data_IF_823862642535
#
_entry.id   IF_823862642535
#
_cell.length_a   1.000
_cell.length_b   1.000
_cell.length_c   1.000
_cell.angle_alpha   90.00
_cell.angle_beta   90.00
_cell.angle_gamma   90.00
#
_symmetry.space_group_name_H-M   'P 1'
#
loop_
_entity.id
_entity.type
_entity.pdbx_description
1 polymer ?
#
# COMPACT_ATOMS: atom_id res chain seq x y z
N UNK A 1 -4.30 -23.00 -20.05
CA UNK A 1 -5.78 -23.49 -19.18
C UNK A 1 -5.96 -22.60 -18.39
N UNK A 2 -6.92 -21.48 -18.75
CA UNK A 2 -6.63 -20.21 -18.04
C UNK A 2 -8.48 -19.79 -17.66
N UNK A 3 -9.05 -21.22 -17.49
CA UNK A 3 -10.68 -21.61 -17.12
C UNK A 3 -10.76 -21.77 -16.11
N UNK A 4 -10.16 -21.98 -14.70
CA UNK A 4 -10.20 -22.68 -13.64
C UNK A 4 -10.53 -21.80 -11.91
N UNK A 5 -9.72 -21.06 -12.63
CA UNK A 5 -9.69 -20.15 -11.50
C UNK A 5 -10.83 -18.94 -11.34
N UNK A 6 -11.12 -17.95 -12.49
CA UNK A 6 -12.39 -17.53 -12.92
C UNK A 6 -13.64 -17.92 -12.15
N UNK A 7 -13.97 -19.43 -12.60
CA UNK A 7 -14.95 -20.49 -12.49
C UNK A 7 -15.23 -20.00 -10.68
N UNK A 8 -13.59 -20.18 -9.73
CA UNK A 8 -13.55 -20.40 -8.52
C UNK A 8 -14.19 -19.23 -8.12
N UNK A 9 -13.75 -17.99 -7.92
CA UNK A 9 -13.86 -16.43 -8.19
C UNK A 9 -15.37 -16.30 -7.88
N UNK A 10 -15.97 -16.54 -8.93
CA UNK A 10 -17.16 -16.18 -9.67
C UNK A 10 -18.00 -16.57 -8.65
N UNK A 11 -17.41 -18.21 -8.38
CA UNK A 11 -18.61 -18.98 -7.10
C UNK A 11 -18.66 -18.36 -5.58
N UNK A 12 -17.69 -17.59 -5.21
CA UNK A 12 -17.64 -17.38 -3.84
C UNK A 12 -18.09 -15.91 -4.23
N UNK A 13 -18.16 -14.92 -5.28
CA UNK A 13 -18.65 -13.41 -5.61
C UNK A 13 -20.23 -13.55 -5.16
N UNK A 14 -20.70 -15.09 -5.93
CA UNK A 14 -22.35 -15.36 -6.17
C UNK A 14 -22.44 -15.50 -5.03
N UNK A 15 -22.10 -16.46 -3.73
CA UNK A 15 -22.59 -17.21 -2.40
C UNK A 15 -22.60 -15.71 -1.47
N UNK A 16 -21.77 -14.36 -1.96
CA UNK A 16 -22.05 -13.48 -1.70
C UNK A 16 -22.73 -12.25 -1.52
N UNK A 17 -23.46 -12.21 -2.88
CA UNK A 17 -24.15 -11.36 -3.43
C UNK A 17 -25.62 -11.68 -2.94
N UNK A 18 -25.97 -12.56 -2.01
CA UNK A 18 -27.28 -12.87 -1.29
C UNK A 18 -27.32 -11.82 -0.29
N UNK A 19 -26.73 -10.93 0.22
CA UNK A 19 -26.64 -10.12 1.45
C UNK A 19 -26.67 -8.61 1.22
N UNK A 20 -27.05 -8.18 -0.12
CA UNK A 20 -26.67 -7.23 -0.32
C UNK A 20 -28.44 -6.38 -1.13
N UNK A 21 -28.47 -5.32 -0.80
CA UNK A 21 -29.67 -4.86 -1.51
C UNK A 21 -29.37 -4.92 -2.64
N UNK A 22 -30.32 -4.51 -4.04
CA UNK A 22 -30.16 -4.93 -5.17
C UNK A 22 -29.51 -4.04 -5.89
N UNK A 23 -28.33 -3.84 -5.78
CA UNK A 23 -27.10 -3.22 -6.80
C UNK A 23 -26.29 -4.10 -7.57
N UNK A 24 -26.06 -3.70 -8.79
CA UNK A 24 -25.46 -5.08 -9.65
C UNK A 24 -23.68 -5.20 -8.94
N UNK A 25 -24.03 -6.46 -9.37
CA UNK A 25 -22.60 -6.96 -8.52
C UNK A 25 -21.65 -7.28 -9.92
N UNK A 26 -20.29 -6.50 -9.76
CA UNK A 26 -19.39 -6.40 -10.30
C UNK A 26 -18.56 -7.81 -10.75
N UNK A 27 -18.43 -7.66 -12.48
CA UNK A 27 -17.33 -8.52 -12.50
C UNK A 27 -16.39 -9.00 -12.53
N UNK A 28 -15.46 -7.93 -11.48
CA UNK A 28 -14.22 -8.43 -11.38
C UNK A 28 -13.70 -7.25 -9.95
N UNK A 29 -13.60 -8.17 -8.72
CA UNK A 29 -13.20 -7.99 -7.93
C UNK A 29 -11.74 -6.54 -7.99
N UNK A 30 -10.85 -7.02 -8.84
CA UNK A 30 -9.59 -5.96 -9.06
C UNK A 30 -9.98 -5.26 -9.92
N UNK A 31 -10.85 -5.05 -10.51
CA UNK A 31 -11.42 -3.39 -11.39
C UNK A 31 -11.26 -2.81 -10.53
N UNK A 32 -11.01 -1.19 -10.69
CA UNK A 32 -10.94 -0.35 -10.01
C UNK A 32 -12.21 0.78 -9.37
N UNK A 33 -12.97 0.55 -8.45
CA UNK A 33 -14.17 1.13 -8.22
C UNK A 33 -14.77 2.63 -9.53
N UNK A 34 -15.53 1.56 -10.61
CA UNK A 34 -15.71 2.13 -11.36
C UNK A 34 -16.89 3.48 -10.97
N UNK A 35 -16.52 4.69 -10.66
CA UNK A 35 -17.26 5.47 -10.31
C UNK A 35 -16.11 6.69 -9.19
N UNK A 36 -15.32 6.84 -9.24
CA UNK A 36 -14.20 8.14 -9.44
C UNK A 36 -13.92 8.37 -10.50
N UNK A 37 -14.19 9.96 -10.56
CA UNK A 37 -13.47 10.33 -11.95
C UNK A 37 -12.21 10.21 -11.93
N UNK A 38 -11.79 10.16 -12.67
CA UNK A 38 -10.45 10.01 -13.48
C UNK A 38 -9.65 11.29 -13.19
N UNK A 39 -8.62 11.71 -12.28
CA UNK A 39 -8.41 12.85 -12.46
C UNK A 39 -7.16 12.61 -13.08
N UNK A 40 -7.58 12.95 -14.59
CA UNK A 40 -6.32 12.73 -15.62
C UNK A 40 -5.55 13.40 -14.92
N UNK A 41 -3.82 13.44 -14.81
CA UNK A 41 -2.94 14.31 -14.18
C UNK A 41 -2.64 14.81 -13.23
N UNK A 42 -1.84 14.87 -12.15
CA UNK A 42 -1.37 15.40 -11.13
C UNK A 42 -1.63 15.06 -9.98
N UNK A 43 -2.45 14.11 -9.76
CA UNK A 43 -2.39 13.42 -7.93
C UNK A 43 -1.45 13.27 -7.12
N UNK A 44 -1.10 13.70 -6.09
CA UNK A 44 -0.41 13.14 -5.46
C UNK A 44 -0.62 11.78 -4.15
N UNK A 45 0.29 11.16 -4.35
CA UNK A 45 -0.10 9.67 -3.54
C UNK A 45 0.54 9.79 -2.50
N UNK A 46 0.08 8.86 -1.25
CA UNK A 46 1.24 8.14 -0.17
C UNK A 46 1.37 6.64 -0.35
N UNK A 47 2.33 6.06 -0.59
CA UNK A 47 2.64 4.61 -0.76
C UNK A 47 2.70 4.47 0.89
N UNK A 48 2.33 2.94 1.06
CA UNK A 48 2.45 2.54 2.56
C UNK A 48 2.95 1.28 1.92
N UNK A 49 4.01 0.76 2.90
CA UNK A 49 4.24 -0.50 3.81
C UNK A 49 3.15 -1.37 3.93
N UNK A 50 2.70 -2.19 4.33
CA UNK A 50 1.85 -3.22 4.98
C UNK A 50 2.51 -3.38 6.33
N UNK A 51 3.18 -4.60 6.27
CA UNK A 51 3.40 -4.97 7.94
C UNK A 51 4.42 -4.19 8.26
N UNK A 52 4.30 -3.81 9.84
CA UNK A 52 5.19 -2.70 10.39
C UNK A 52 5.20 -1.63 10.10
N UNK A 53 4.30 -1.11 9.46
CA UNK A 53 3.74 0.04 8.61
C UNK A 53 2.34 0.65 8.98
N UNK A 54 1.71 0.22 8.65
CA UNK A 54 0.00 0.41 8.86
C UNK A 54 -0.46 -0.77 9.98
N UNK A 55 0.11 -1.75 9.89
CA UNK A 55 -0.01 -3.09 10.73
C UNK A 55 0.53 -3.18 11.67
N UNK A 56 0.71 -4.16 12.65
CA UNK A 56 1.62 -4.71 13.54
C UNK A 56 2.82 -5.72 12.56
N UNK A 57 3.81 -5.40 13.07
CA UNK A 57 4.67 -6.21 12.22
C UNK A 57 4.47 -7.97 13.01
N UNK A 58 3.92 -8.89 12.17
CA UNK A 58 3.90 -10.43 12.75
C UNK A 58 4.27 -11.22 10.96
N UNK A 59 5.08 -11.41 11.33
CA UNK A 59 6.21 -12.72 10.38
C UNK A 59 5.16 -13.77 9.80
N UNK A 60 4.93 -13.47 8.64
CA UNK A 60 3.88 -14.07 7.57
C UNK A 60 2.71 -13.82 8.14
N UNK A 61 2.04 -12.48 8.31
CA UNK A 61 0.81 -12.22 8.71
C UNK A 61 -0.35 -12.42 7.61
N UNK A 62 -1.04 -13.44 7.50
CA UNK A 62 -1.51 -13.57 7.05
C UNK A 62 -3.36 -14.23 7.57
N UNK A 63 -3.58 -14.34 9.02
CA UNK A 63 -4.80 -14.38 9.33
C UNK A 63 -5.14 -12.88 10.05
N UNK A 64 -6.68 -12.93 9.48
CA UNK A 64 -7.34 -12.13 10.82
C UNK A 64 -7.38 -11.39 11.97
N UNK A 65 -7.09 -12.83 12.50
CA UNK A 65 -7.37 -12.95 14.18
C UNK A 65 -5.96 -12.39 14.78
N UNK A 66 -4.49 -12.57 14.09
CA UNK A 66 -3.53 -11.81 13.92
C UNK A 66 -3.43 -10.25 13.73
N UNK A 67 -3.70 -9.40 12.49
CA UNK A 67 -4.10 -8.39 12.74
C UNK A 67 -4.28 -7.58 13.40
N UNK A 68 -3.42 -5.99 13.47
CA UNK A 68 -3.76 -5.29 14.44
C UNK A 68 -2.86 -4.35 14.05
N UNK A 69 -4.15 -2.76 13.42
CA UNK A 69 -3.95 -1.46 13.04
C UNK A 69 -2.85 -1.19 14.61
N UNK A 70 -1.52 -0.07 13.57
CA UNK A 70 -1.02 0.73 14.73
C UNK A 70 -1.90 1.23 14.94
N UNK A 71 -1.67 2.51 15.36
CA UNK A 71 -2.53 3.52 16.78
C UNK A 71 -2.40 4.90 15.96
N UNK A 72 -3.44 5.00 15.16
CA UNK A 72 -3.29 6.61 14.58
C UNK A 72 -3.84 5.68 13.23
N UNK A 73 -3.28 4.93 12.48
CA UNK A 73 -3.31 4.80 11.06
C UNK A 73 -4.95 5.25 10.66
N UNK A 74 -5.79 4.07 11.03
CA UNK A 74 -7.02 4.93 10.32
C UNK A 74 -7.16 6.72 10.06
N UNK A 75 -6.77 6.94 11.26
CA UNK A 75 -7.26 8.28 11.17
C UNK A 75 -6.31 9.32 10.29
N UNK A 76 -5.29 8.79 10.24
CA UNK A 76 -3.74 9.31 9.41
C UNK A 76 -4.19 9.12 7.83
N UNK A 77 -4.68 7.99 7.52
CA UNK A 77 -5.21 7.55 6.22
C UNK A 77 -6.65 8.67 5.93
N UNK A 78 -7.17 8.62 6.39
CA UNK A 78 -8.66 9.60 6.42
C UNK A 78 -8.47 10.82 6.16
N UNK A 79 -6.91 11.52 6.82
CA UNK A 79 -6.81 13.00 6.78
C UNK A 79 -5.76 13.00 5.28
N UNK A 80 -4.98 11.79 4.79
CA UNK A 80 -5.15 11.99 3.43
C UNK A 80 -5.60 11.83 2.13
N UNK A 81 -7.08 11.23 2.61
CA UNK A 81 -8.21 11.13 1.57
C UNK A 81 -8.90 12.28 1.47
N UNK A 82 -9.28 13.14 2.33
CA UNK A 82 -9.62 14.65 2.96
C UNK A 82 -8.77 15.22 2.30
N UNK A 83 -7.72 15.00 2.07
CA UNK A 83 -6.53 16.33 1.46
C UNK A 83 -6.28 15.85 -0.04
N UNK A 84 -7.09 14.89 -0.55
CA UNK A 84 -6.86 14.51 -1.87
C UNK A 84 -5.64 13.98 -2.35
N UNK A 85 -4.75 13.26 -1.29
CA UNK A 85 -3.56 12.07 -2.13
C UNK A 85 -4.51 10.54 -2.33
N UNK A 86 -3.56 10.28 -2.93
CA UNK A 86 -3.96 9.09 -3.15
C UNK A 86 -3.73 7.69 -2.10
N UNK A 87 -4.00 7.18 -1.55
CA UNK A 87 -3.50 6.29 -0.42
C UNK A 87 -3.80 4.70 -1.09
N UNK A 88 -2.14 4.28 -0.97
CA UNK A 88 -1.81 3.03 -2.17
C UNK A 88 -0.62 2.31 -1.02
N UNK A 89 -0.90 0.73 -0.75
CA UNK A 89 -0.30 0.06 -0.30
C UNK A 89 0.34 -0.90 -1.19
N UNK A 90 1.84 -1.07 -1.38
CA UNK A 90 2.26 -1.93 -2.08
C UNK A 90 3.77 -2.77 -1.35
N UNK A 91 3.09 -4.20 -0.71
CA UNK A 91 3.81 -4.79 0.25
C UNK A 91 4.18 -5.95 -0.58
N UNK A 92 5.61 -6.91 0.21
CA UNK A 92 6.24 -7.76 -0.06
C UNK A 92 5.64 -9.44 0.33
N UNK A 93 5.04 -9.66 -0.05
CA UNK A 93 4.10 -10.99 0.18
C UNK A 93 4.50 -12.32 0.05
N UNK A 94 6.08 -12.42 0.71
CA UNK A 94 7.03 -13.53 0.15
C UNK A 94 6.36 -14.84 1.09
N UNK A 95 5.89 -14.69 1.82
CA UNK A 95 5.12 -15.84 2.52
C UNK A 95 4.44 -17.20 1.24
N UNK A 96 3.87 -16.42 0.72
CA UNK A 96 3.55 -16.98 -0.62
C UNK A 96 4.20 -18.02 -1.21
N UNK A 97 5.34 -17.43 -1.39
CA UNK A 97 6.15 -17.93 -2.10
C UNK A 97 7.26 -19.19 -1.33
N UNK A 98 7.01 -18.80 -0.07
CA UNK A 98 7.67 -19.91 0.72
C UNK A 98 6.73 -20.66 1.06
N UNK A 99 4.89 -20.94 0.91
CA UNK A 99 3.96 -21.55 0.91
C UNK A 99 3.60 -22.00 1.96
N UNK A 100 3.76 -20.25 3.14
CA UNK A 100 2.71 -20.33 4.59
C UNK A 100 1.15 -19.76 4.09
N UNK A 101 1.17 -19.53 3.23
CA UNK A 101 0.08 -18.95 3.10
C UNK A 101 -0.08 -18.75 1.14
N UNK A 102 -1.58 -18.37 0.56
CA UNK A 102 -1.75 -18.08 -0.81
C UNK A 102 -2.44 -16.94 -0.99
N UNK A 103 -2.47 -16.23 -2.37
CA UNK A 103 -2.54 -15.10 -2.34
C UNK A 103 -4.34 -14.73 -1.65
N UNK A 104 -4.96 -15.77 -1.41
CA UNK A 104 -6.78 -15.96 -1.03
C UNK A 104 -6.51 -15.12 0.48
N UNK A 105 -5.87 -15.89 0.90
CA UNK A 105 -5.39 -14.84 2.21
C UNK A 105 -5.13 -13.92 1.84
N UNK A 106 -3.93 -13.54 1.35
CA UNK A 106 -3.51 -12.02 1.00
C UNK A 106 -4.92 -11.19 0.52
N UNK A 107 -6.05 -11.54 -0.38
CA UNK A 107 -6.93 -10.95 -0.74
C UNK A 107 -7.79 -10.70 0.42
N UNK A 108 -8.37 -11.32 1.08
CA UNK A 108 -8.74 -12.25 2.42
C UNK A 108 -8.58 -10.68 3.50
N UNK A 109 -7.26 -10.84 3.63
CA UNK A 109 -6.46 -9.79 4.65
C UNK A 109 -7.00 -8.23 3.96
N UNK A 110 -6.70 -8.05 2.93
CA UNK A 110 -6.82 -6.51 2.13
C UNK A 110 -8.30 -6.02 2.42
N UNK A 111 -9.04 -6.89 2.02
CA UNK A 111 -10.78 -6.98 1.87
C UNK A 111 -11.81 -6.22 3.76
N UNK A 112 -10.48 -6.89 4.45
CA UNK A 112 -10.88 -7.05 5.73
C UNK A 112 -10.49 -5.53 6.56
N UNK A 113 -9.45 -4.92 6.22
CA UNK A 113 -8.48 -3.94 6.13
C UNK A 113 -9.35 -2.88 5.35
N UNK A 114 -9.62 -3.48 4.23
CA UNK A 114 -10.90 -1.87 3.69
C UNK A 114 -11.97 -1.70 4.31
N UNK A 115 -12.34 -2.85 4.55
CA UNK A 115 -13.91 -2.90 5.59
C UNK A 115 -13.74 -2.26 6.47
N UNK A 116 -12.30 -2.58 7.65
CA UNK A 116 -12.20 -2.05 8.55
C UNK A 116 -11.96 -0.06 8.64
N UNK A 117 -11.50 0.37 7.84
CA UNK A 117 -10.82 1.98 7.58
C UNK A 117 -12.19 2.27 6.77
N UNK A 118 -13.37 1.46 6.23
CA UNK A 118 -14.34 2.16 5.84
C UNK A 118 -15.18 2.72 7.14
N UNK A 119 -15.32 1.94 8.15
CA UNK A 119 -16.10 1.93 9.71
C UNK A 119 -15.13 3.44 10.05
N UNK A 120 -14.09 3.91 9.65
CA UNK A 120 -13.43 5.35 10.32
C UNK A 120 -13.18 6.28 9.29
N UNK A 121 -14.20 5.87 8.42
CA UNK A 121 -14.61 7.04 7.13
C UNK A 121 -12.68 7.36 6.21
N UNK A 122 -12.12 5.80 5.86
CA UNK A 122 -11.14 6.00 5.84
C UNK A 122 -10.81 4.78 4.22
N UNK A 123 -10.30 5.30 3.33
CA UNK A 123 -9.76 4.19 2.52
C UNK A 123 -8.85 3.72 2.23
N UNK A 124 -8.19 2.76 1.29
CA UNK A 124 -7.26 2.54 0.64
C UNK A 124 -7.51 2.67 -0.90
N UNK A 125 -7.00 3.68 -1.75
CA UNK A 125 -7.04 3.38 -3.09
C UNK A 125 -7.13 2.11 -4.16
N UNK A 126 -5.92 1.58 -3.40
CA UNK A 126 -5.37 0.40 -4.14
C UNK A 126 -4.52 -0.53 -3.14
N UNK A 127 -4.30 -1.73 -3.50
CA UNK A 127 -3.51 -2.47 -2.76
C UNK A 127 -2.71 -3.12 -4.12
N UNK A 128 -1.49 -3.11 -3.82
CA UNK A 128 -0.40 -3.89 -4.78
C UNK A 128 0.58 -5.12 -3.62
N UNK A 129 1.05 -6.05 -4.44
CA UNK A 129 1.88 -7.15 -3.86
C UNK A 129 2.12 -7.97 -4.59
N UNK A 130 3.77 -8.27 -3.60
CA UNK A 130 4.68 -9.16 -5.25
C UNK A 130 4.61 -10.72 -4.18
N UNK A 131 4.29 -11.54 -4.30
CA UNK A 131 4.43 -12.84 -4.28
C UNK A 131 6.02 -13.46 -3.93
N UNK A 132 6.61 -12.98 -5.31
CA UNK A 132 7.52 -13.79 -5.42
C UNK A 132 9.03 -13.67 -4.44
N UNK A 133 9.82 -14.55 -4.65
CA UNK A 133 11.23 -14.60 -3.31
C UNK A 133 12.00 -15.36 -4.30
N UNK A 134 13.15 -15.02 -4.45
CA UNK A 134 14.59 -15.95 -5.51
C UNK A 134 14.27 -17.41 -4.75
N UNK A 135 14.80 -17.41 -3.10
CA UNK A 135 14.77 -18.31 -2.35
C UNK A 135 13.24 -19.29 -2.06
N UNK A 136 12.14 -19.15 -2.87
CA UNK A 136 10.99 -19.84 -2.59
C UNK A 136 10.77 -21.39 -2.94
N UNK A 137 10.23 -21.95 -2.07
CA UNK A 137 10.08 -23.32 -2.91
C UNK A 137 8.16 -23.58 -3.42
N UNK A 138 7.72 -22.01 -3.94
CA UNK A 138 6.61 -22.82 -4.38
C UNK A 138 7.07 -22.08 -5.77
N UNK A 139 7.17 -22.85 -6.86
CA UNK A 139 7.95 -22.91 -8.25
C UNK A 139 7.38 -21.70 -8.97
N UNK A 140 6.35 -21.36 -8.81
CA UNK A 140 5.40 -19.93 -9.68
C UNK A 140 5.81 -18.92 -9.18
N UNK A 141 6.03 -19.24 -8.13
CA UNK A 141 7.23 -17.28 -7.39
C UNK A 141 8.10 -17.37 -6.98
N UNK A 142 8.89 -18.63 -7.34
CA UNK A 142 10.62 -18.78 -6.84
C UNK A 142 11.44 -17.77 -8.14
N UNK A 143 11.36 -16.36 -7.80
CA UNK A 143 11.99 -15.71 -9.14
C UNK A 143 12.17 -14.77 -8.58
N UNK A 144 13.84 -13.86 -8.29
CA UNK A 144 13.83 -12.26 -8.61
C UNK A 144 13.11 -12.04 -9.64
N UNK A 145 12.17 -10.86 -9.03
CA UNK A 145 10.97 -10.56 -9.52
C UNK A 145 11.17 -8.71 -9.29
N UNK A 146 10.97 -7.54 -10.54
CA UNK A 146 10.82 -6.46 -10.62
C UNK A 146 9.28 -5.74 -9.26
N UNK A 147 8.26 -6.37 -9.27
CA UNK A 147 7.40 -6.57 -8.30
C UNK A 147 8.18 -6.44 -6.91
N UNK A 148 9.14 -7.20 -6.53
CA UNK A 148 9.74 -7.02 -5.12
C UNK A 148 10.62 -6.08 -4.97
N UNK A 149 9.86 -5.49 -3.65
CA UNK A 149 10.90 -4.61 -3.17
C UNK A 149 12.33 -4.76 -2.72
N UNK A 150 13.61 -4.13 -3.05
CA UNK A 150 13.83 -2.91 -3.68
C UNK A 150 13.16 -2.45 -5.22
N UNK A 151 12.77 -3.80 -5.88
CA UNK A 151 12.07 -3.23 -6.76
C UNK A 151 10.77 -2.14 -7.34
N UNK A 152 10.97 -1.52 -8.16
CA UNK A 152 9.85 -0.27 -8.21
C UNK A 152 8.44 -0.89 -9.07
N UNK A 153 8.62 -1.99 -9.52
CA UNK A 153 7.40 -2.43 -10.59
C UNK A 153 6.23 -1.92 -9.88
N UNK A 154 5.58 -2.53 -8.56
CA UNK A 154 4.39 -2.27 -8.00
C UNK A 154 3.91 -0.30 -8.16
N UNK A 155 4.90 0.04 -7.83
CA UNK A 155 4.85 1.60 -7.74
C UNK A 155 4.58 2.17 -9.05
N UNK A 156 5.14 1.87 -9.74
CA UNK A 156 5.49 1.80 -11.48
C UNK A 156 3.66 1.62 -11.83
N UNK A 157 3.54 0.23 -11.62
CA UNK A 157 2.13 0.17 -11.63
C UNK A 157 1.22 1.21 -11.03
N UNK A 158 0.98 1.05 -10.02
CA UNK A 158 0.12 2.56 -9.19
C UNK A 158 0.29 3.55 -10.20
N UNK A 159 1.56 4.26 -10.38
CA UNK A 159 1.52 5.77 -10.72
C UNK A 159 1.30 5.45 -12.37
N UNK A 160 1.15 4.32 -12.95
CA UNK A 160 -0.03 4.26 -14.35
C UNK A 160 -1.14 4.38 -14.66
N UNK A 161 -1.10 3.24 -13.70
CA UNK A 161 -3.03 3.00 -13.70
C UNK A 161 -3.97 3.80 -12.74
N UNK A 162 -2.85 4.80 -11.90
CA UNK A 162 -3.52 5.94 -11.50
C UNK A 162 -3.35 7.47 -11.67
N UNK A 163 -2.66 7.40 -12.81
CA UNK A 163 -2.15 8.45 -13.12
C UNK A 163 -1.35 10.10 -12.46
N UNK A 164 -0.15 8.80 -11.09
CA UNK A 164 -0.14 9.76 -9.78
C UNK A 164 1.00 10.66 -10.21
N UNK A 165 1.50 11.47 -9.89
CA UNK A 165 2.44 12.40 -9.76
C UNK A 165 3.97 11.84 -8.68
N UNK A 166 4.75 11.44 -8.79
CA UNK A 166 5.49 10.62 -8.14
C UNK A 166 6.63 11.92 -7.33
N UNK A 167 6.71 12.99 -8.49
CA UNK A 167 7.96 14.16 -7.42
C UNK A 167 7.04 14.78 -5.93
N UNK A 168 5.55 14.72 -6.25
CA UNK A 168 4.63 15.21 -5.36
C UNK A 168 3.88 13.92 -4.54
N UNK A 169 4.54 13.08 -4.23
CA UNK A 169 4.61 11.71 -3.75
C UNK A 169 5.75 10.81 -2.50
N UNK A 170 4.27 10.31 -2.07
CA UNK A 170 5.77 10.35 -0.65
C UNK A 170 5.75 8.07 -0.38
N UNK A 171 6.78 7.71 -0.18
CA UNK A 171 6.97 6.71 0.54
C UNK A 171 7.11 6.48 1.97
N UNK A 172 6.44 5.61 2.62
CA UNK A 172 6.34 5.61 4.12
C UNK A 172 6.48 3.45 4.27
N UNK A 173 7.00 3.63 5.21
CA UNK A 173 7.98 2.09 5.07
C UNK A 173 8.71 2.02 6.11
N UNK A 174 9.16 0.70 7.11
CA UNK A 174 9.92 0.29 7.75
C UNK A 174 11.07 -0.35 7.79
N UNK A 175 11.14 -0.84 6.21
CA UNK A 175 12.58 -1.36 5.62
C UNK A 175 13.11 -0.40 4.88
N UNK A 176 14.27 -0.24 4.98
CA UNK A 176 15.40 0.48 3.80
C UNK A 176 15.02 -0.10 2.03
N UNK A 177 14.12 -1.32 1.83
CA UNK A 177 13.65 -1.45 0.58
C UNK A 177 12.54 -0.92 0.65
N UNK A 178 11.96 -0.53 1.16
CA UNK A 178 10.55 0.67 0.70
C UNK A 178 12.00 1.76 0.58
N UNK A 179 12.19 2.34 1.39
CA UNK A 179 13.21 3.90 0.88
C UNK A 179 13.82 3.71 -0.68
N UNK A 180 14.50 2.45 -0.75
CA UNK A 180 15.09 2.74 -1.80
C UNK A 180 14.00 2.08 -3.02
N UNK A 181 13.28 1.94 -3.19
CA UNK A 181 11.99 1.76 -4.31
C UNK A 181 11.45 3.33 -4.24
N UNK A 182 11.29 3.90 -3.52
CA UNK A 182 10.65 5.15 -3.63
C UNK A 182 11.55 6.21 -4.23
N UNK A 183 12.62 6.35 -3.59
CA UNK A 183 13.74 7.29 -3.85
C UNK A 183 14.17 7.02 -5.53
N UNK A 184 14.32 5.17 -6.04
CA UNK A 184 14.47 5.05 -6.67
C UNK A 184 13.51 5.80 -8.22
N UNK A 185 12.53 6.18 -7.72
CA UNK A 185 11.29 6.63 -8.10
C UNK A 185 11.20 8.38 -8.16
N UNK A 186 12.07 8.82 -7.29
CA UNK A 186 12.18 10.85 -7.20
C UNK A 186 10.86 10.57 -6.10
N UNK A 187 10.42 9.92 -4.88
CA UNK A 187 9.90 10.35 -3.85
C UNK A 187 9.97 10.51 -2.66
N UNK A 188 9.58 11.38 -2.20
CA UNK A 188 10.04 11.61 -0.72
C UNK A 188 9.50 10.58 0.36
N UNK A 189 10.76 9.79 1.09
CA UNK A 189 10.48 8.41 1.59
C UNK A 189 10.76 9.08 3.24
N UNK A 190 9.72 8.17 4.04
CA UNK A 190 10.00 8.40 5.77
C UNK A 190 10.29 7.25 6.18
N UNK A 191 10.91 6.45 6.58
CA UNK A 191 11.34 5.12 7.40
C UNK A 191 10.56 5.71 9.20
N UNK A 192 9.44 5.00 9.25
CA UNK A 192 8.85 4.40 10.60
C UNK A 192 9.56 3.74 11.33
N UNK A 193 9.96 3.82 12.72
CA UNK A 193 10.35 3.37 13.80
C UNK A 193 9.49 2.29 14.78
N UNK A 194 8.26 1.65 14.04
CA UNK A 194 7.75 0.67 13.62
C UNK A 194 8.04 -0.56 13.10
N UNK A 195 7.50 -2.03 13.29
CA UNK A 195 8.14 -3.09 12.66
C UNK A 195 9.75 -3.02 12.99
N UNK A 196 10.35 -3.28 11.69
CA UNK A 196 11.85 -3.16 11.32
C UNK A 196 12.46 -1.73 11.35
N UNK A 197 11.55 -1.02 11.47
CA UNK A 197 12.42 0.58 11.21
C UNK A 197 13.57 0.94 12.52
N UNK A 198 13.10 0.54 13.49
CA UNK A 198 14.45 0.77 14.51
C UNK A 198 16.03 -0.02 14.51
N UNK A 199 15.83 -1.40 13.60
CA UNK A 199 16.92 -2.04 12.91
C UNK A 199 17.40 -1.27 12.01
N UNK A 200 16.51 -1.06 11.04
CA UNK A 200 16.79 0.09 9.51
C UNK A 200 17.28 1.51 9.95
N UNK A 201 17.18 1.92 10.80
CA UNK A 201 17.73 3.55 10.82
C UNK A 201 18.47 3.90 10.26
N UNK A 202 19.64 2.66 10.77
CA UNK A 202 21.18 3.37 10.85
C UNK A 202 21.96 3.25 9.56
N UNK A 203 21.14 2.80 8.43
CA UNK A 203 21.70 3.00 7.32
C UNK A 203 20.90 3.04 5.93
N UNK A 204 19.62 3.79 6.60
CA UNK A 204 18.85 4.24 6.02
C UNK A 204 19.16 5.71 4.48
N UNK A 205 18.76 5.88 3.59
CA UNK A 205 18.41 7.02 3.52
C UNK A 205 17.70 7.84 2.78
N UNK A 206 16.16 7.63 4.26
CA UNK A 206 15.09 8.16 4.21
C UNK A 206 15.44 9.83 4.22
N UNK A 207 14.48 10.06 3.66
CA UNK A 207 14.54 11.92 4.04
C UNK A 207 14.31 12.15 5.37
N UNK A 208 13.07 11.71 5.90
CA UNK A 208 12.98 11.25 7.45
C UNK A 208 12.85 10.26 7.99
N UNK A 209 13.10 10.03 9.11
CA UNK A 209 12.69 9.18 10.37
C UNK A 209 12.17 9.18 11.24
N UNK A 210 10.66 8.62 11.16
CA UNK A 210 9.41 9.13 12.17
C UNK A 210 9.20 8.28 13.20
N UNK A 211 8.10 7.94 13.96
CA UNK A 211 8.03 7.48 14.80
C UNK A 211 7.17 6.46 14.49
N UNK A 212 6.36 6.74 13.49
CA UNK A 212 5.26 5.75 13.15
C UNK A 212 4.11 6.48 11.85
N UNK A 213 3.64 6.19 11.48
CA UNK A 213 2.52 6.42 10.26
C UNK A 213 2.37 7.87 10.62
N UNK A 214 1.20 8.10 11.97
CA UNK A 214 0.75 9.55 12.10
C UNK A 214 1.93 10.48 12.57
N UNK A 215 2.88 10.31 12.86
CA UNK A 215 4.02 11.34 12.86
C UNK A 215 4.40 11.54 11.57
N UNK A 216 4.52 10.62 10.25
CA UNK A 216 4.82 10.50 9.03
C UNK A 216 3.76 11.39 8.50
N UNK A 217 2.25 11.35 8.72
CA UNK A 217 1.03 12.24 7.97
C UNK A 217 1.40 13.83 8.70
N UNK A 218 1.82 13.60 9.70
CA UNK A 218 1.51 14.80 10.52
C UNK A 218 2.91 16.10 9.76
N UNK A 219 4.04 15.32 9.15
CA UNK A 219 5.26 15.63 8.29
C UNK A 219 4.91 16.26 7.04
N UNK A 220 3.63 15.15 6.22
CA UNK A 220 3.12 15.72 5.12
C UNK A 220 2.24 16.81 5.50
N UNK A 221 1.16 16.76 6.08
CA UNK A 221 0.24 18.03 6.67
C UNK A 221 1.37 19.45 6.76
N UNK A 222 1.98 19.55 8.06
CA UNK A 222 3.03 20.21 7.24
C UNK A 222 3.50 21.07 6.07
N UNK A 223 4.36 20.03 4.94
CA UNK A 223 4.48 20.42 3.79
C UNK A 223 3.21 20.83 3.03
N UNK A 224 2.24 20.09 3.39
CA UNK A 224 0.99 20.98 2.33
C UNK A 224 0.54 21.60 2.75
N UNK A 225 0.40 22.45 3.99
CA UNK A 225 -0.24 23.70 4.60
C UNK A 225 1.28 24.83 4.01
N UNK A 226 2.22 24.12 3.96
CA UNK A 226 3.35 25.15 3.43
C UNK A 226 3.03 25.71 2.21
N UNK A 227 2.82 24.76 1.41
CA UNK A 227 2.64 24.64 -0.09
C UNK A 227 1.28 25.92 -0.74
N UNK A 228 0.27 24.93 0.49
CA UNK A 228 -1.08 26.03 0.14
C UNK A 228 -0.43 27.72 0.23
N UNK A 229 0.04 27.96 1.17
CA UNK A 229 0.77 29.49 1.85
C UNK A 229 1.37 30.11 0.86
N UNK A 230 1.94 29.77 -0.42
CA UNK A 230 2.69 30.11 -1.41
C UNK A 230 4.51 29.57 -0.26
N UNK A 231 4.38 29.21 0.88
CA UNK A 231 5.73 29.19 0.77
C UNK A 231 6.66 28.04 0.92
N UNK A 232 6.77 27.65 -0.49
CA UNK A 232 7.53 26.48 -0.99
C UNK A 232 9.05 27.07 -0.59
N UNK A 233 9.76 25.86 0.98
CA UNK A 233 11.11 25.95 0.50
C UNK A 233 11.57 25.09 -0.21
N UNK A 234 12.79 24.91 -0.61
CA UNK A 234 13.81 24.24 -1.25
C UNK A 234 13.81 22.52 -1.12
N UNK A 235 12.70 21.65 0.19
CA UNK A 235 12.56 20.65 0.44
C UNK A 235 12.16 20.03 -0.52
N UNK A 236 11.24 20.33 -1.91
CA UNK A 236 10.87 19.62 -2.54
C UNK A 236 11.55 19.79 -4.12
N UNK A 237 12.97 20.14 -3.95
CA UNK A 237 13.62 20.67 -5.03
C UNK A 237 15.32 20.06 -4.47
N UNK A 238 15.53 19.81 -3.38
CA UNK A 238 16.91 18.85 -2.83
C UNK A 238 17.23 17.54 -3.55
N UNK A 239 17.26 16.86 -4.31
CA UNK A 239 17.76 15.45 -4.85
C UNK A 239 17.80 14.92 -3.48
#
# INVERSE_FOLDING_TARGET
MENWENAKLARLLEEFSESWPDTEVPSDPSAPHQNIPLRTGNRPAVFFDRDGTLNEEVQYLHRIADFRWIEGVPEAIRWLNENGYAVIVVTNQAGIARGYYDEADVFKLHIFMQDELIKANAHIDAFYYSPYHPDGIVEAYRKDHPDRKPGTGMFEKAIEEWGLDPKHSFVIGDRNTDIEAGRALGMMSLLVLTGYGRSERYETLAHFIVNDVADAVAHIEMLHIRKQKGLTSDLWDTP
#
